data_IF_054233084884
#
_entry.id   IF_054233084884
#
_cell.length_a   1.000
_cell.length_b   1.000
_cell.length_c   1.000
_cell.angle_alpha   90.00
_cell.angle_beta   90.00
_cell.angle_gamma   90.00
#
_symmetry.space_group_name_H-M   'P 1'
#
loop_
_entity.id
_entity.type
_entity.pdbx_description
1 polymer ?
#
# COMPACT_ATOMS: atom_id res chain seq x y z
N UNK A 1 3.06 73.69 0.40
CA UNK A 1 2.87 73.05 1.72
C UNK A 1 2.84 71.47 1.66
N UNK A 2 3.30 70.97 1.91
CA UNK A 2 3.54 69.57 2.69
C UNK A 2 2.14 68.84 2.87
N UNK A 3 2.14 67.05 2.43
CA UNK A 3 2.70 66.89 3.53
C UNK A 3 2.68 65.15 3.19
N UNK A 4 3.77 64.37 3.40
CA UNK A 4 4.57 63.07 3.15
C UNK A 4 3.40 62.51 3.77
N UNK A 5 2.79 61.18 3.44
CA UNK A 5 2.96 59.79 4.12
C UNK A 5 3.21 58.38 2.72
N UNK A 6 4.13 57.50 2.73
CA UNK A 6 4.18 56.47 3.47
C UNK A 6 3.49 55.21 2.57
N UNK A 7 4.83 54.53 1.93
CA UNK A 7 4.77 52.84 1.58
C UNK A 7 3.92 52.18 2.69
N UNK A 8 2.73 51.28 2.14
CA UNK A 8 2.51 50.01 3.24
C UNK A 8 2.52 48.81 1.53
N UNK A 9 3.92 48.16 1.91
CA UNK A 9 3.57 47.59 0.94
C UNK A 9 2.84 45.90 1.95
N UNK A 10 1.77 45.48 1.54
CA UNK A 10 1.41 43.99 2.20
C UNK A 10 2.15 43.49 2.48
N UNK A 11 3.44 42.89 3.09
CA UNK A 11 3.67 41.81 2.61
C UNK A 11 2.76 40.79 3.34
N UNK A 12 1.96 39.71 2.61
CA UNK A 12 1.30 38.59 2.95
C UNK A 12 2.50 37.56 3.32
N UNK A 13 2.45 37.34 4.47
CA UNK A 13 3.51 36.09 4.76
C UNK A 13 2.17 34.91 4.55
N UNK A 14 2.46 34.44 3.55
CA UNK A 14 2.02 32.91 3.58
C UNK A 14 2.82 32.24 4.53
N UNK A 15 2.58 32.06 5.40
CA UNK A 15 2.99 30.66 6.39
C UNK A 15 1.99 29.25 5.92
N UNK A 16 2.76 29.00 5.19
CA UNK A 16 2.66 27.47 4.51
C UNK A 16 3.15 26.76 5.97
N UNK A 17 1.80 25.81 6.60
CA UNK A 17 2.02 25.41 7.49
C UNK A 17 2.92 23.81 7.22
N UNK A 18 4.31 24.20 7.57
CA UNK A 18 5.45 23.29 7.52
C UNK A 18 4.79 21.86 8.90
N UNK A 19 3.95 21.37 8.50
CA UNK A 19 3.39 20.22 8.99
C UNK A 19 4.65 19.18 8.91
N UNK A 20 5.45 18.89 10.24
CA UNK A 20 6.31 17.89 10.49
C UNK A 20 5.40 16.40 9.43
N UNK A 21 6.38 16.38 8.39
CA UNK A 21 6.28 15.12 7.45
C UNK A 21 7.46 14.33 7.97
N UNK A 22 6.81 13.95 9.50
CA UNK A 22 7.73 12.97 10.23
C UNK A 22 8.22 12.08 9.09
N UNK A 23 9.04 11.69 8.92
CA UNK A 23 10.37 11.22 7.78
C UNK A 23 9.76 9.98 6.84
N UNK A 24 9.07 10.47 6.21
CA UNK A 24 8.80 8.75 5.48
C UNK A 24 10.01 8.64 4.26
N UNK A 25 10.92 8.82 4.45
CA UNK A 25 12.45 8.13 3.80
C UNK A 25 12.77 6.66 4.07
N UNK A 26 12.26 6.17 5.28
CA UNK A 26 12.82 5.06 5.45
C UNK A 26 11.48 3.88 5.04
N UNK A 27 11.77 2.83 4.93
CA UNK A 27 11.34 1.44 4.24
C UNK A 27 10.68 1.01 5.68
N UNK A 28 9.10 1.14 5.89
CA UNK A 28 8.34 0.62 7.03
C UNK A 28 8.55 -0.88 7.51
N UNK A 29 8.30 -0.70 8.91
CA UNK A 29 8.38 -2.60 9.70
C UNK A 29 7.45 -3.38 8.51
N UNK A 30 6.41 -2.78 8.06
CA UNK A 30 5.63 -3.86 6.71
C UNK A 30 6.06 -3.79 5.89
N UNK A 31 7.15 -2.97 5.27
CA UNK A 31 8.14 -3.55 3.97
C UNK A 31 7.11 -2.26 2.80
N UNK A 32 6.62 -1.14 3.61
CA UNK A 32 5.90 0.26 3.33
C UNK A 32 7.33 0.83 2.52
N UNK A 33 7.50 1.44 1.51
CA UNK A 33 8.37 2.42 0.88
C UNK A 33 7.79 3.59 0.62
N UNK A 34 8.26 4.72 1.18
CA UNK A 34 8.05 6.59 0.62
C UNK A 34 7.28 6.53 -0.53
N UNK A 35 6.44 7.37 -0.75
CA UNK A 35 5.86 7.52 -1.88
C UNK A 35 6.68 8.21 -2.69
N UNK A 36 6.98 8.25 -4.11
CA UNK A 36 7.43 9.25 -5.03
C UNK A 36 6.85 9.90 -4.70
N UNK A 37 7.77 11.65 -4.82
CA UNK A 37 7.53 12.98 -4.88
C UNK A 37 6.27 13.19 -5.63
N UNK A 38 5.44 13.60 -5.35
CA UNK A 38 3.98 14.10 -6.27
C UNK A 38 3.00 13.19 -6.77
N UNK A 39 2.93 11.99 -6.01
CA UNK A 39 2.23 10.77 -6.00
C UNK A 39 0.75 11.21 -5.61
N UNK A 40 -0.08 10.92 -6.41
CA UNK A 40 -1.59 11.46 -5.88
C UNK A 40 -2.00 10.53 -5.13
N UNK A 41 -2.71 10.88 -4.07
CA UNK A 41 -2.92 9.50 -2.86
C UNK A 41 -4.94 9.81 -3.26
N UNK A 42 -5.71 8.87 -3.22
CA UNK A 42 -6.79 9.07 -3.27
C UNK A 42 -7.64 9.75 -1.81
N UNK A 43 -7.31 10.21 -0.35
CA UNK A 43 -7.54 10.54 0.29
C UNK A 43 -6.95 11.18 1.75
N UNK A 44 -7.15 11.42 2.50
CA UNK A 44 -6.25 11.85 3.68
C UNK A 44 -6.52 10.65 4.55
N UNK A 45 -5.41 10.06 4.58
CA UNK A 45 -5.48 8.62 5.39
C UNK A 45 -5.72 8.85 7.09
N UNK A 46 -5.67 10.15 7.51
CA UNK A 46 -6.52 10.19 8.97
C UNK A 46 -4.90 9.89 10.09
N UNK A 47 -5.51 10.15 11.37
CA UNK A 47 -4.80 9.78 12.44
C UNK A 47 -3.71 8.41 12.37
N UNK A 48 -2.58 8.54 12.57
CA UNK A 48 -1.57 7.58 12.65
C UNK A 48 -1.61 6.41 11.57
N UNK A 49 -2.09 7.11 10.54
CA UNK A 49 -2.01 6.60 9.47
C UNK A 49 -1.17 7.14 8.27
N UNK A 50 -0.68 6.14 7.13
CA UNK A 50 0.22 7.26 6.19
C UNK A 50 0.03 5.96 5.01
N UNK A 51 0.14 6.64 3.52
CA UNK A 51 -0.26 6.16 2.56
C UNK A 51 2.06 5.87 2.12
N UNK A 52 1.92 4.63 1.31
CA UNK A 52 2.75 3.74 1.47
C UNK A 52 3.07 3.25 -0.05
N UNK A 53 4.45 3.01 -0.48
CA UNK A 53 3.99 2.35 -1.81
C UNK A 53 4.50 0.85 -1.41
N UNK A 54 3.98 0.01 -1.97
CA UNK A 54 4.45 -1.77 -1.44
C UNK A 54 4.79 -2.47 -2.56
N UNK A 55 6.22 -2.79 -2.51
CA UNK A 55 6.59 -4.03 -3.62
C UNK A 55 5.12 -5.03 -4.25
N UNK A 56 5.22 -4.89 -5.17
CA UNK A 56 3.83 -6.43 -5.84
C UNK A 56 5.12 -7.36 -6.06
N UNK A 57 4.40 -8.49 -5.36
CA UNK A 57 4.84 -10.04 -5.82
C UNK A 57 3.29 -10.73 -7.05
N UNK A 58 3.47 -11.27 -7.64
CA UNK A 58 2.99 -11.84 -8.68
C UNK A 58 2.68 -13.08 -8.98
N UNK A 59 1.20 -13.54 -8.72
CA UNK A 59 0.88 -15.09 -9.28
C UNK A 59 1.57 -15.72 -10.13
N UNK A 60 2.62 -16.64 -9.04
CA UNK A 60 3.59 -17.33 -10.71
C UNK A 60 5.10 -16.58 -10.22
N UNK A 61 5.33 -16.04 -9.38
CA UNK A 61 6.70 -15.39 -8.75
C UNK A 61 7.36 -16.78 -8.25
N UNK A 62 8.19 -17.60 -7.91
CA UNK A 62 8.73 -18.23 -7.11
C UNK A 62 8.52 -17.40 -5.47
N UNK A 63 8.89 -16.29 -5.21
CA UNK A 63 8.52 -15.70 -4.06
C UNK A 63 6.94 -15.07 -3.22
N UNK A 64 5.99 -15.42 -4.09
CA UNK A 64 4.67 -15.30 -4.33
C UNK A 64 4.60 -16.25 -2.76
N UNK A 65 4.65 -17.13 -2.31
CA UNK A 65 4.24 -17.55 -0.79
C UNK A 65 5.38 -17.42 0.22
N UNK A 66 6.53 -17.06 -0.49
CA UNK A 66 8.11 -16.58 0.51
C UNK A 66 7.61 -15.39 1.54
N UNK A 67 7.81 -16.21 2.85
CA UNK A 67 7.46 -15.06 3.82
C UNK A 67 8.32 -14.13 4.29
N UNK A 68 9.81 -14.75 3.99
CA UNK A 68 11.02 -13.74 3.84
C UNK A 68 10.75 -12.25 3.29
N UNK A 69 9.85 -12.55 1.91
CA UNK A 69 9.55 -11.45 0.63
C UNK A 69 8.42 -10.76 1.41
N UNK A 70 9.05 -9.68 1.23
CA UNK A 70 8.17 -8.12 2.10
C UNK A 70 7.08 -8.06 0.73
N UNK A 71 6.22 -7.45 0.99
CA UNK A 71 5.38 -6.58 -0.11
C UNK A 71 3.63 -7.51 -0.29
N UNK A 72 2.73 -6.52 -1.29
CA UNK A 72 1.83 -7.31 -1.76
C UNK A 72 1.61 -8.47 -2.64
N UNK A 73 1.21 -9.48 -2.53
CA UNK A 73 0.53 -10.85 -2.96
C UNK A 73 -0.87 -10.45 -3.98
N UNK A 74 -0.51 -10.02 -5.35
CA UNK A 74 -1.75 -9.64 -6.48
C UNK A 74 -1.77 -11.18 -6.95
N UNK A 75 -2.79 -11.50 -7.16
CA UNK A 75 -3.92 -12.53 -8.10
C UNK A 75 -4.35 -11.32 -9.10
N UNK A 76 -4.42 -12.36 -10.27
CA UNK A 76 -5.40 -11.56 -11.71
C UNK A 76 -3.69 -10.62 -12.73
N UNK A 77 -4.71 -9.89 -13.33
CA UNK A 77 -3.76 -8.87 -14.00
C UNK A 77 -3.07 -7.72 -13.36
N UNK A 78 -1.74 -7.44 -13.24
CA UNK A 78 -1.47 -6.29 -12.68
C UNK A 78 -0.71 -5.97 -13.19
N UNK A 79 0.11 -5.21 -13.67
CA UNK A 79 1.12 -4.51 -14.68
C UNK A 79 2.57 -3.30 -14.03
N UNK A 80 2.05 -2.88 -12.82
CA UNK A 80 3.01 -2.11 -12.10
C UNK A 80 3.36 -2.99 -11.27
N UNK A 81 4.67 -2.35 -10.72
CA UNK A 81 5.72 -3.33 -10.11
C UNK A 81 5.71 -2.69 -8.25
N UNK A 82 4.79 -1.71 -7.75
CA UNK A 82 4.16 -1.32 -6.73
C UNK A 82 2.76 -1.16 -6.56
N UNK A 83 2.13 -1.46 -5.51
CA UNK A 83 0.57 -0.84 -4.89
C UNK A 83 0.69 0.15 -4.21
N UNK A 84 -0.18 1.29 -4.11
CA UNK A 84 -0.90 2.19 -2.79
C UNK A 84 -1.24 1.49 -2.14
N UNK A 85 -0.81 1.40 -1.00
CA UNK A 85 -1.56 1.07 0.50
C UNK A 85 -1.41 1.95 1.84
N UNK A 86 -2.98 1.92 2.47
CA UNK A 86 -2.66 2.28 3.88
C UNK A 86 -1.63 1.55 4.96
N UNK A 87 -0.93 2.25 5.76
CA UNK A 87 -0.28 1.85 6.64
C UNK A 87 -0.40 2.69 7.83
N UNK A 88 -1.05 1.63 8.66
CA UNK A 88 -1.32 2.11 10.03
C UNK A 88 -0.13 1.68 11.03
N UNK A 89 0.17 2.31 12.15
CA UNK A 89 1.32 2.87 12.84
C UNK A 89 0.96 1.34 14.24
N UNK A 90 -0.53 1.27 14.25
CA UNK A 90 -0.03 -0.03 15.14
C UNK A 90 -0.92 -1.50 13.93
N UNK A 91 -2.02 -1.16 13.41
CA UNK A 91 -2.65 -1.89 12.42
C UNK A 91 -1.39 -2.51 11.31
N UNK A 92 -0.56 -1.62 10.78
CA UNK A 92 0.10 -2.34 9.48
C UNK A 92 -0.53 -2.01 8.61
N UNK A 93 -0.11 -3.01 7.54
CA UNK A 93 -0.69 -2.60 6.53
C UNK A 93 -2.43 -2.93 6.06
N UNK A 94 -3.82 -1.81 5.82
CA UNK A 94 -4.34 -1.47 5.77
C UNK A 94 -4.79 -1.10 3.98
N UNK A 95 -5.90 -1.43 3.86
CA UNK A 95 -6.39 -1.02 2.21
C UNK A 95 -5.44 -0.51 1.08
N UNK A 96 -5.20 -1.45 0.20
CA UNK A 96 -4.89 -0.64 -0.84
C UNK A 96 -5.71 -0.47 -2.35
N UNK A 97 -4.96 0.51 -2.95
CA UNK A 97 -5.66 1.26 -4.21
C UNK A 97 -5.10 1.29 -5.69
N UNK A 98 -5.52 0.92 -6.52
CA UNK A 98 -5.21 1.30 -7.84
C UNK A 98 -6.01 2.65 -8.21
N UNK A 99 -5.72 3.16 -8.89
CA UNK A 99 -6.36 4.43 -9.75
C UNK A 99 -7.38 5.36 -8.86
N UNK A 100 -6.96 5.38 -7.20
CA UNK A 100 -8.17 5.94 -6.69
C UNK A 100 -9.01 4.60 -6.24
N UNK A 101 -9.18 3.47 -6.58
CA UNK A 101 -9.67 2.94 -6.33
C UNK A 101 -9.47 1.27 -5.60
N UNK A 102 -10.52 1.01 -4.49
CA UNK A 102 -9.88 -0.41 -3.34
C UNK A 102 -9.54 -1.04 -4.40
N UNK A 103 -8.61 -1.82 -4.22
CA UNK A 103 -8.20 -3.36 -4.57
C UNK A 103 -9.12 -4.10 -3.12
N UNK A 104 -8.95 -5.43 -3.82
CA UNK A 104 -10.02 -6.05 -3.37
C UNK A 104 -9.66 -7.02 -2.31
N UNK A 105 -9.45 -6.94 -1.42
CA UNK A 105 -8.58 -8.17 -0.59
C UNK A 105 -9.03 -9.53 -0.45
N UNK A 106 -8.35 -10.58 -0.66
CA UNK A 106 -8.25 -11.80 -0.63
C UNK A 106 -7.90 -12.55 0.51
N UNK A 107 -7.29 -12.31 0.72
CA UNK A 107 -6.71 -12.92 2.18
C UNK A 107 -5.87 -11.98 3.20
N UNK A 108 -4.81 -12.50 4.27
CA UNK A 108 -3.82 -11.43 5.01
C UNK A 108 -3.18 -13.03 5.48
N UNK A 109 -2.14 -13.68 4.80
CA UNK A 109 -1.63 -15.01 5.24
C UNK A 109 0.17 -14.64 5.16
N UNK A 110 0.46 -15.37 6.21
CA UNK A 110 1.86 -15.30 6.99
C UNK A 110 2.85 -15.18 5.88
N UNK A 111 2.76 -15.17 4.05
CA UNK A 111 3.79 -14.13 3.45
C UNK A 111 3.28 -12.75 2.70
N UNK A 112 2.34 -12.12 3.59
CA UNK A 112 1.95 -11.12 3.53
C UNK A 112 0.24 -10.98 3.26
N UNK A 113 -0.34 -9.46 2.31
CA UNK A 113 -1.51 -9.51 1.88
C UNK A 113 -1.75 -9.67 0.13
N UNK A 114 -2.89 -10.21 0.19
CA UNK A 114 -3.13 -10.79 -0.90
C UNK A 114 -4.50 -9.74 -1.31
N UNK A 115 -4.33 -9.26 -2.30
CA UNK A 115 -5.50 -8.77 -2.83
C UNK A 115 -5.34 -9.08 -4.70
N UNK A 116 -6.66 -8.33 -4.96
CA UNK A 116 -6.84 -8.34 -6.03
C UNK A 116 -7.12 -7.25 -6.86
N UNK A 117 -7.10 -7.11 -8.36
CA UNK A 117 -7.78 -5.62 -9.17
C UNK A 117 -7.99 -5.90 -10.01
N UNK A 118 -8.27 -7.00 -10.43
CA UNK A 118 -8.69 -7.72 -11.99
C UNK A 118 -10.40 -8.17 -11.68
N UNK A 119 -10.62 -7.81 -12.65
CA UNK A 119 -12.91 -7.12 -12.14
C UNK A 119 -12.54 -8.95 -12.73
N UNK A 120 -11.94 -10.42 -13.42
CA UNK A 120 -12.62 -11.06 -13.31
C UNK A 120 -12.04 -12.21 -11.99
N UNK A 121 -10.88 -11.76 -11.50
CA UNK A 121 -10.69 -12.53 -9.95
C UNK A 121 -11.41 -11.83 -8.84
N UNK A 122 -11.96 -10.74 -9.21
CA UNK A 122 -12.91 -10.28 -8.12
C UNK A 122 -13.90 -10.60 -7.97
N UNK A 123 -14.35 -10.83 -9.64
CA UNK A 123 -15.71 -11.63 -9.52
C UNK A 123 -16.04 -13.06 -8.59
N UNK A 124 -14.72 -13.82 -8.76
CA UNK A 124 -14.68 -15.18 -7.82
C UNK A 124 -14.33 -14.89 -6.34
N UNK A 125 -13.83 -13.66 -6.09
CA UNK A 125 -13.29 -13.29 -4.69
C UNK A 125 -13.52 -13.88 -3.48
N UNK A 126 -14.73 -14.30 -3.30
CA UNK A 126 -15.71 -14.92 -2.50
C UNK A 126 -15.06 -16.87 -2.44
N UNK A 127 -15.24 -17.14 -3.58
CA UNK A 127 -14.32 -18.71 -4.10
C UNK A 127 -13.16 -18.49 -3.59
N UNK A 128 -11.86 -17.57 -3.81
CA UNK A 128 -10.99 -17.83 -3.51
C UNK A 128 -10.49 -17.07 -2.03
N UNK A 129 -11.11 -16.62 -1.61
CA UNK A 129 -11.43 -16.63 -0.22
C UNK A 129 -11.71 -17.47 1.06
N UNK A 130 -12.54 -18.19 0.36
CA UNK A 130 -13.08 -19.50 0.90
C UNK A 130 -11.78 -20.75 0.80
N UNK A 131 -10.63 -20.73 -0.53
CA UNK A 131 -9.32 -21.21 -0.52
C UNK A 131 -8.40 -21.58 0.14
N UNK A 132 -8.44 -19.68 0.32
CA UNK A 132 -7.01 -19.10 1.37
C UNK A 132 -7.27 -19.73 2.51
N UNK A 133 -8.81 -19.13 2.81
CA UNK A 133 -9.34 -19.26 4.29
C UNK A 133 -8.60 -21.07 4.46
N UNK A 134 -9.07 -21.78 3.84
CA UNK A 134 -8.68 -23.04 4.16
C UNK A 134 -7.18 -23.19 4.57
N UNK A 135 -6.50 -22.97 3.67
CA UNK A 135 -4.81 -23.09 3.69
C UNK A 135 -4.19 -22.58 4.70
N UNK A 136 -4.93 -21.24 5.28
CA UNK A 136 -4.48 -20.68 6.36
C UNK A 136 -4.71 -21.29 7.50
N UNK A 137 -5.84 -21.77 7.29
CA UNK A 137 -6.44 -22.92 9.22
C UNK A 137 -5.71 -24.23 8.80
N UNK A 138 -5.05 -24.72 7.79
CA UNK A 138 -4.80 -26.07 7.83
C UNK A 138 -3.38 -26.20 7.78
N UNK A 139 -2.67 -24.72 7.70
CA UNK A 139 -0.75 -24.36 7.81
C UNK A 139 -0.37 -25.19 6.24
N UNK A 140 -1.21 -25.02 5.33
CA UNK A 140 -1.27 -25.51 4.05
C UNK A 140 -0.06 -24.41 3.02
N UNK A 141 0.13 -23.52 3.93
CA UNK A 141 1.13 -22.77 3.15
C UNK A 141 2.61 -23.32 2.96
N UNK A 142 3.23 -24.18 3.17
CA UNK A 142 4.40 -24.60 2.87
C UNK A 142 4.47 -26.07 2.00
N UNK A 143 3.00 -26.52 1.62
CA UNK A 143 2.81 -28.39 1.15
C UNK A 143 3.01 -27.50 -0.34
N UNK A 144 2.59 -26.61 -0.83
CA UNK A 144 2.27 -26.08 -2.01
C UNK A 144 3.21 -25.32 -2.84
N UNK A 145 4.75 -25.12 -1.85
CA UNK A 145 5.39 -24.39 -2.38
C UNK A 145 7.02 -25.45 -2.48
N UNK A 146 6.42 -26.94 -2.45
CA UNK A 146 7.49 -27.62 -2.50
C UNK A 146 7.77 -28.33 -3.72
N UNK A 147 7.62 -27.80 -4.70
CA UNK A 147 7.28 -28.88 -6.27
C UNK A 147 8.22 -28.27 -6.94
N UNK A 148 9.00 -27.29 -6.56
CA UNK A 148 10.13 -27.34 -7.89
C UNK A 148 11.45 -27.41 -7.27
N UNK A 149 11.89 -28.11 -6.80
CA UNK A 149 12.73 -28.64 -6.47
C UNK A 149 13.11 -30.59 -7.11
N UNK A 150 12.57 -30.40 -8.30
CA UNK A 150 13.63 -31.31 -9.07
C UNK A 150 14.40 -30.73 -10.38
#
# INVERSE_FOLDING_TARGET
>A
MRHFHRTAAAVVIAVSLLAPVASADETSWTGGHPLPPGTQVPFDPGYATQWRSYDVVKLGDPNFRNQDVRGVRVIGQFNQDSILCLENAKGGMWGCYVDGKEATELSYMPFGKVVTVDPLVNFFAPAIRFFLGIQARLGLSNLFAGSSQI
#
